data_IF_784039181278
#
_entry.id   IF_784039181278
#
_cell.length_a   1.000
_cell.length_b   1.000
_cell.length_c   1.000
_cell.angle_alpha   90.00
_cell.angle_beta   90.00
_cell.angle_gamma   90.00
#
_symmetry.space_group_name_H-M   'P 1'
#
loop_
_entity.id
_entity.type
_entity.pdbx_description
1 polymer ?
#
# COMPACT_ATOMS: atom_id res chain seq x y z
N UNK A 1 1.98 14.21 -26.39
CA UNK A 1 2.03 12.43 -26.74
C UNK A 1 3.25 11.48 -27.27
N UNK A 2 3.81 10.83 -26.13
CA UNK A 2 4.90 10.69 -26.78
C UNK A 2 4.68 9.12 -28.00
N UNK A 3 4.93 8.90 -28.78
CA UNK A 3 4.81 7.98 -29.33
C UNK A 3 5.20 6.33 -29.25
N UNK A 4 4.11 5.56 -29.00
CA UNK A 4 3.35 4.40 -28.48
C UNK A 4 4.92 3.17 -27.87
N UNK A 5 5.65 3.17 -28.67
CA UNK A 5 6.87 2.67 -28.65
C UNK A 5 7.93 2.88 -27.64
N UNK A 6 8.03 4.78 -27.26
CA UNK A 6 8.55 5.44 -26.21
C UNK A 6 8.79 5.43 -25.58
N UNK A 7 6.56 5.48 -25.16
CA UNK A 7 6.21 4.95 -24.04
C UNK A 7 6.45 3.67 -23.36
N UNK A 8 6.63 2.90 -23.77
CA UNK A 8 6.71 1.36 -22.98
C UNK A 8 8.21 1.69 -22.43
N UNK A 9 9.31 2.17 -23.05
CA UNK A 9 10.58 1.93 -22.20
C UNK A 9 10.67 2.68 -21.07
N UNK A 10 9.94 3.70 -20.26
CA UNK A 10 9.84 3.89 -19.24
C UNK A 10 8.90 3.66 -18.12
N UNK A 11 7.42 3.14 -18.83
CA UNK A 11 6.30 2.72 -18.27
C UNK A 11 6.29 1.11 -18.64
N UNK A 12 7.57 0.66 -18.79
CA UNK A 12 7.26 -1.31 -19.19
C UNK A 12 7.24 -1.80 -17.75
N UNK A 13 6.17 -2.79 -18.03
CA UNK A 13 5.56 -3.77 -17.23
C UNK A 13 6.65 -5.29 -17.92
N UNK A 14 7.68 -6.07 -17.03
CA UNK A 14 8.00 -7.24 -17.29
C UNK A 14 7.01 -8.00 -17.71
N UNK A 15 7.20 -8.82 -18.44
CA UNK A 15 6.20 -10.42 -17.89
C UNK A 15 7.21 -11.01 -17.34
N UNK A 16 7.29 -11.52 -16.39
CA UNK A 16 7.67 -12.79 -15.85
C UNK A 16 6.72 -14.14 -15.73
N UNK A 17 8.27 -15.29 -15.78
CA UNK A 17 6.88 -16.43 -15.77
C UNK A 17 6.37 -16.62 -14.73
N UNK A 18 5.65 -17.61 -14.39
CA UNK A 18 4.67 -17.93 -13.57
C UNK A 18 4.90 -18.07 -12.28
N UNK A 19 6.25 -18.88 -12.44
CA UNK A 19 7.06 -19.25 -11.06
C UNK A 19 7.52 -18.69 -10.14
N UNK A 20 8.18 -17.36 -11.04
CA UNK A 20 9.48 -16.37 -10.87
C UNK A 20 8.91 -15.89 -8.81
N UNK A 21 9.99 -15.87 -8.10
CA UNK A 21 9.81 -15.51 -7.07
C UNK A 21 9.35 -13.80 -6.81
N UNK A 22 8.41 -13.68 -6.04
CA UNK A 22 8.11 -12.21 -6.01
C UNK A 22 9.66 -11.12 -5.92
N UNK A 23 10.20 -11.50 -5.54
CA UNK A 23 11.36 -10.77 -4.67
C UNK A 23 12.51 -10.15 -5.83
N UNK A 24 12.18 -11.83 -6.52
CA UNK A 24 13.37 -11.45 -7.91
C UNK A 24 12.54 -10.51 -9.09
N UNK A 25 11.12 -10.42 -9.01
CA UNK A 25 10.36 -9.98 -10.27
C UNK A 25 10.58 -8.68 -9.49
N UNK A 26 10.26 -8.01 -8.28
CA UNK A 26 10.67 -6.52 -7.61
C UNK A 26 11.74 -6.18 -8.18
N UNK A 27 13.09 -6.86 -7.74
CA UNK A 27 14.22 -6.84 -7.81
C UNK A 27 14.95 -6.30 -9.34
N UNK A 28 14.62 -7.41 -10.23
CA UNK A 28 14.78 -7.16 -11.82
C UNK A 28 13.85 -6.04 -12.26
N UNK A 29 12.59 -5.60 -11.83
CA UNK A 29 11.75 -4.75 -12.72
C UNK A 29 12.63 -3.34 -12.23
N UNK A 30 12.94 -2.89 -10.82
CA UNK A 30 13.54 -1.90 -10.57
C UNK A 30 15.23 -1.74 -11.29
N UNK A 31 15.94 -2.81 -11.29
CA UNK A 31 17.20 -2.47 -12.06
C UNK A 31 17.22 -2.30 -13.11
N UNK A 32 16.32 -2.62 -14.20
CA UNK A 32 15.43 -2.41 -15.62
C UNK A 32 15.01 -1.13 -15.54
N UNK A 33 14.11 -0.82 -14.59
CA UNK A 33 13.80 0.91 -14.76
C UNK A 33 14.90 1.41 -14.22
N UNK A 34 16.09 1.27 -13.63
CA UNK A 34 17.18 2.10 -13.58
C UNK A 34 18.09 2.62 -14.79
N UNK A 35 18.30 1.13 -15.14
CA UNK A 35 19.15 0.84 -16.95
C UNK A 35 18.38 1.80 -17.78
N UNK A 36 17.01 1.29 -17.74
CA UNK A 36 15.92 2.56 -18.85
C UNK A 36 16.21 3.91 -18.31
N UNK A 37 16.34 4.99 -17.60
CA UNK A 37 16.63 5.99 -17.02
C UNK A 37 17.82 6.22 -17.49
N UNK A 38 18.99 5.45 -17.14
CA UNK A 38 20.37 5.59 -17.21
C UNK A 38 20.85 5.17 -18.53
N UNK A 39 20.40 4.66 -19.68
CA UNK A 39 20.92 4.19 -20.40
C UNK A 39 20.15 4.75 -21.69
N UNK A 40 18.61 4.58 -21.65
CA UNK A 40 17.63 5.43 -22.59
C UNK A 40 17.37 6.40 -22.75
N UNK A 41 16.66 7.04 -21.38
CA UNK A 41 16.23 8.35 -21.29
C UNK A 41 17.14 9.56 -21.88
N UNK A 42 18.51 9.26 -21.27
CA UNK A 42 19.45 10.47 -21.72
C UNK A 42 19.54 10.77 -23.41
N UNK A 43 19.87 9.39 -24.25
CA UNK A 43 19.46 9.63 -25.78
C UNK A 43 17.86 9.70 -25.99
N UNK A 44 17.03 9.85 -25.23
CA UNK A 44 15.84 9.66 -25.68
C UNK A 44 15.00 10.90 -26.61
N UNK A 45 14.65 11.62 -27.96
CA UNK A 45 14.21 11.95 -28.28
C UNK A 45 12.99 12.39 -28.18
N UNK A 46 12.51 13.44 -27.31
CA UNK A 46 11.17 13.72 -26.44
C UNK A 46 10.62 15.01 -27.05
N UNK A 47 9.43 15.11 -27.64
CA UNK A 47 8.30 16.04 -27.74
C UNK A 47 8.79 16.75 -26.85
N UNK A 48 9.18 17.00 -25.64
CA UNK A 48 9.25 18.23 -24.52
C UNK A 48 10.32 18.42 -24.95
N UNK A 49 11.03 18.01 -25.52
CA UNK A 49 12.60 18.85 -25.90
C UNK A 49 12.75 19.18 -26.93
N UNK A 50 11.59 18.94 -28.23
CA UNK A 50 11.39 19.54 -29.53
C UNK A 50 12.53 19.01 -30.39
N UNK A 51 11.99 17.23 -29.96
CA UNK A 51 12.63 16.24 -30.81
C UNK A 51 13.85 16.02 -30.30
N UNK A 52 14.61 16.93 -29.40
CA UNK A 52 16.15 16.57 -29.43
C UNK A 52 16.55 15.38 -27.92
N UNK A 53 17.43 15.32 -27.34
CA UNK A 53 17.58 13.86 -26.35
C UNK A 53 17.89 14.96 -25.15
N UNK A 54 18.00 14.66 -24.11
CA UNK A 54 18.25 15.21 -22.77
C UNK A 54 20.01 15.42 -22.72
N UNK A 55 20.69 14.69 -23.33
CA UNK A 55 22.26 15.02 -23.66
C UNK A 55 22.38 16.01 -24.55
N UNK A 56 22.03 16.18 -25.12
CA UNK A 56 21.70 17.18 -26.50
C UNK A 56 21.68 19.08 -25.94
N UNK A 57 20.09 18.79 -24.77
CA UNK A 57 19.97 19.81 -24.11
C UNK A 57 20.60 20.12 -22.92
N UNK A 58 21.20 18.81 -22.41
CA UNK A 58 21.83 19.66 -21.21
C UNK A 58 23.49 20.39 -21.47
N UNK A 59 23.97 20.06 -22.46
CA UNK A 59 24.92 20.97 -23.13
C UNK A 59 24.78 22.16 -23.38
N UNK A 60 23.73 22.97 -23.67
CA UNK A 60 23.00 24.21 -23.58
C UNK A 60 22.66 24.83 -22.81
N UNK A 61 23.07 25.46 -22.00
CA UNK A 61 22.89 26.26 -20.80
C UNK A 61 21.72 26.68 -20.40
N UNK A 62 21.34 27.44 -21.82
CA UNK A 62 19.87 28.25 -21.98
C UNK A 62 18.71 26.92 -21.82
N UNK A 63 19.17 25.71 -22.38
CA UNK A 63 17.63 25.04 -22.12
C UNK A 63 18.35 23.38 -21.08
N UNK A 64 19.25 23.85 -20.12
CA UNK A 64 19.43 22.94 -19.02
C UNK A 64 18.11 23.10 -17.78
N UNK A 65 18.08 23.86 -17.69
CA UNK A 65 16.52 24.34 -16.79
C UNK A 65 15.25 23.37 -17.54
N UNK A 66 15.15 22.99 -18.86
CA UNK A 66 14.20 22.57 -18.99
C UNK A 66 14.43 21.39 -18.97
N UNK A 67 15.99 20.70 -19.11
CA UNK A 67 16.11 18.87 -18.40
C UNK A 67 15.96 18.68 -17.04
N UNK A 68 16.28 19.98 -16.17
CA UNK A 68 16.23 19.66 -14.65
C UNK A 68 14.94 19.54 -14.35
N UNK A 69 14.07 20.42 -15.06
CA UNK A 69 12.23 20.28 -14.57
C UNK A 69 11.57 19.28 -15.26
N UNK A 70 12.20 18.39 -16.00
CA UNK A 70 11.64 17.31 -16.91
C UNK A 70 12.00 16.23 -16.04
N UNK A 71 13.13 16.45 -15.61
CA UNK A 71 13.78 15.33 -14.36
C UNK A 71 13.13 15.11 -13.02
N UNK A 72 12.59 16.60 -12.64
CA UNK A 72 11.99 17.01 -11.32
C UNK A 72 10.28 15.97 -11.45
N UNK A 73 10.04 16.61 -12.34
CA UNK A 73 8.57 16.34 -12.41
C UNK A 73 8.61 14.53 -12.76
N UNK A 74 9.47 14.08 -13.25
CA UNK A 74 9.23 12.70 -13.59
C UNK A 74 10.11 12.07 -12.34
N UNK A 75 10.92 12.57 -11.35
CA UNK A 75 11.52 12.05 -9.97
C UNK A 75 10.08 12.15 -9.39
N UNK A 76 9.58 13.13 -9.25
CA UNK A 76 8.28 13.40 -8.28
C UNK A 76 7.22 12.80 -8.43
N UNK A 77 7.36 12.11 -10.02
CA UNK A 77 6.03 11.23 -9.97
C UNK A 77 6.41 9.76 -9.65
N UNK A 78 7.62 9.27 -9.66
CA UNK A 78 8.28 7.91 -9.28
C UNK A 78 8.27 7.96 -7.91
N UNK A 79 9.11 8.96 -7.15
CA UNK A 79 8.55 9.08 -5.52
C UNK A 79 6.88 9.10 -4.94
N UNK A 80 6.00 9.33 -5.48
CA UNK A 80 4.93 9.09 -5.12
C UNK A 80 4.51 7.83 -5.20
N UNK A 81 5.06 6.39 -5.75
CA UNK A 81 4.93 5.16 -5.89
C UNK A 81 6.24 4.83 -5.14
N UNK A 82 7.56 4.81 -5.25
CA UNK A 82 8.45 4.04 -4.73
C UNK A 82 9.40 5.01 -4.15
N UNK A 83 9.38 5.08 -2.72
CA UNK A 83 10.35 5.87 -1.67
C UNK A 83 11.78 5.69 -1.48
N UNK A 84 12.53 4.71 -2.94
CA UNK A 84 13.72 4.70 -3.05
C UNK A 84 14.18 5.56 -4.65
N UNK A 85 13.32 5.86 -5.34
CA UNK A 85 13.93 6.41 -6.48
C UNK A 85 14.53 8.12 -5.81
N UNK A 86 15.87 8.02 -6.16
CA UNK A 86 16.85 8.93 -6.42
C UNK A 86 17.23 9.24 -8.09
N UNK A 87 17.35 10.59 -9.06
CA UNK A 87 17.83 10.65 -10.06
C UNK A 87 18.92 11.21 -10.20
N UNK A 88 19.55 11.49 -9.10
CA UNK A 88 20.92 12.49 -8.78
C UNK A 88 22.06 11.98 -9.64
N UNK A 89 22.30 10.65 -9.80
CA UNK A 89 22.94 9.88 -10.31
C UNK A 89 22.77 10.28 -12.18
N UNK A 90 21.72 10.20 -12.68
CA UNK A 90 21.02 10.82 -14.49
C UNK A 90 21.64 12.11 -14.36
N UNK A 91 21.37 13.30 -13.32
CA UNK A 91 21.88 14.12 -12.97
C UNK A 91 23.42 14.42 -13.18
N UNK A 92 23.88 13.94 -12.45
CA UNK A 92 25.59 13.84 -12.72
C UNK A 92 25.90 13.30 -14.02
N UNK A 93 25.52 11.85 -14.73
CA UNK A 93 25.73 11.84 -15.94
C UNK A 93 25.40 13.24 -17.18
N UNK A 94 24.14 13.57 -16.60
CA UNK A 94 24.10 15.15 -17.90
C UNK A 94 24.46 16.34 -17.46
N UNK A 95 25.51 16.00 -16.53
CA UNK A 95 26.05 17.17 -15.72
C UNK A 95 25.45 18.39 -16.05
N UNK A 96 24.23 17.93 -15.03
CA UNK A 96 23.18 18.81 -14.49
C UNK A 96 23.72 18.99 -12.81
N UNK A 97 23.26 19.91 -12.12
CA UNK A 97 23.50 20.36 -10.83
C UNK A 97 22.45 19.05 -10.17
N UNK A 98 23.17 18.53 -9.00
CA UNK A 98 22.34 17.48 -8.09
C UNK A 98 21.46 18.12 -7.17
N UNK A 99 20.10 17.80 -6.88
CA UNK A 99 18.99 18.53 -5.83
C UNK A 99 19.70 17.85 -4.24
N UNK A 100 20.28 18.89 -3.93
CA UNK A 100 20.39 18.95 -2.02
C UNK A 100 19.24 18.79 -1.76
N UNK A 101 19.44 18.18 -0.49
CA UNK A 101 18.49 18.32 0.90
C UNK A 101 18.15 20.08 0.96
N UNK A 102 16.77 20.53 1.32
CA UNK A 102 16.72 21.76 1.84
C UNK A 102 16.62 22.09 3.73
N UNK A 103 17.44 23.00 3.91
CA UNK A 103 16.90 23.00 5.72
C UNK A 103 15.85 23.40 5.46
N UNK A 104 14.82 23.20 6.61
CA UNK A 104 13.73 23.66 6.81
C UNK A 104 13.34 24.56 7.67
N UNK A 105 14.55 25.17 8.05
CA UNK A 105 15.03 25.87 9.82
C UNK A 105 13.94 27.33 9.56
N UNK A 106 14.52 27.71 8.47
CA UNK A 106 13.80 29.13 8.24
C UNK A 106 12.56 29.41 7.45
N UNK A 107 11.93 28.08 7.20
CA UNK A 107 11.13 27.85 6.15
C UNK A 107 9.55 27.87 6.47
N UNK A 108 8.40 29.12 6.34
CA UNK A 108 7.29 29.09 6.76
C UNK A 108 6.64 27.97 6.10
N UNK A 109 6.03 27.02 7.20
CA UNK A 109 4.67 26.24 6.73
C UNK A 109 4.27 26.20 4.98
N UNK A 110 3.79 27.61 5.03
CA UNK A 110 2.70 28.21 3.98
C UNK A 110 3.77 28.12 2.47
N UNK A 111 5.14 28.46 2.68
CA UNK A 111 6.09 28.48 1.60
C UNK A 111 6.24 26.88 1.26
N UNK A 112 6.34 25.72 1.84
CA UNK A 112 6.70 24.73 1.69
C UNK A 112 6.06 23.78 0.22
N UNK A 113 6.36 23.58 -0.99
CA UNK A 113 5.76 22.92 -1.81
C UNK A 113 5.94 21.62 -2.13
N UNK A 114 4.68 21.24 -2.52
CA UNK A 114 4.51 19.90 -2.68
C UNK A 114 5.61 18.86 -3.54
N UNK A 115 6.34 19.82 -4.50
CA UNK A 115 7.10 19.30 -5.31
C UNK A 115 8.41 19.25 -4.51
N UNK A 116 8.89 20.44 -3.47
CA UNK A 116 10.14 19.74 -2.56
C UNK A 116 9.78 19.34 -1.19
N UNK A 117 8.99 18.76 -0.75
CA UNK A 117 8.31 17.83 -0.10
C UNK A 117 9.64 16.94 0.63
N UNK A 118 10.18 16.40 -0.52
CA UNK A 118 10.56 14.73 -0.49
C UNK A 118 12.28 14.97 -0.26
N UNK A 119 12.37 16.53 -0.60
CA UNK A 119 13.93 17.07 -0.31
C UNK A 119 14.31 17.47 1.07
N UNK A 120 13.10 18.16 1.56
CA UNK A 120 13.70 19.07 3.02
C UNK A 120 14.29 17.67 4.01
N UNK A 121 15.33 18.29 4.91
CA UNK A 121 16.01 17.70 5.92
C UNK A 121 15.08 17.53 6.73
N UNK A 122 14.54 16.45 6.96
CA UNK A 122 13.37 15.77 8.12
C UNK A 122 13.69 15.88 9.47
N UNK A 123 15.00 15.56 9.86
CA UNK A 123 15.61 15.96 11.03
C UNK A 123 15.20 17.21 11.56
N UNK A 124 15.86 17.98 11.14
CA UNK A 124 15.33 19.68 11.05
C UNK A 124 14.63 20.31 11.32
N UNK A 125 13.35 19.63 11.06
CA UNK A 125 12.07 20.44 10.96
C UNK A 125 11.49 20.21 12.66
N UNK A 126 10.64 21.05 12.46
CA UNK A 126 9.91 21.16 13.97
C UNK A 126 8.53 20.06 14.04
N UNK A 127 8.45 20.08 15.50
CA UNK A 127 7.20 18.81 15.55
C UNK A 127 6.15 19.48 14.48
N UNK A 128 5.83 20.85 14.98
CA UNK A 128 4.53 21.39 13.76
C UNK A 128 4.89 20.95 12.60
N UNK A 129 6.18 21.31 11.86
CA UNK A 129 6.16 20.90 10.23
C UNK A 129 6.32 19.56 9.90
N UNK A 130 6.42 18.80 10.40
CA UNK A 130 6.37 17.14 10.62
C UNK A 130 5.02 17.06 10.22
N UNK A 131 4.14 17.38 11.21
CA UNK A 131 3.12 17.10 11.13
C UNK A 131 2.24 17.66 10.00
N UNK A 132 2.04 19.03 9.83
CA UNK A 132 1.65 19.51 8.29
C UNK A 132 2.24 18.86 7.42
N UNK A 133 3.32 18.76 6.92
CA UNK A 133 4.00 17.82 5.99
C UNK A 133 3.12 16.40 5.86
N UNK A 134 3.19 15.50 6.66
CA UNK A 134 2.62 14.49 6.93
C UNK A 134 1.37 14.38 5.97
N UNK A 135 0.77 14.98 6.93
CA UNK A 135 -1.01 15.50 6.32
C UNK A 135 -0.91 15.50 5.15
N UNK A 136 0.07 17.05 4.67
CA UNK A 136 -0.31 16.84 3.00
C UNK A 136 0.16 15.87 2.20
N UNK A 137 1.26 14.78 2.41
CA UNK A 137 2.16 14.52 1.52
C UNK A 137 0.86 12.95 1.88
N UNK A 138 0.21 12.44 2.98
CA UNK A 138 -0.67 11.66 2.38
C UNK A 138 -2.26 12.42 1.54
N UNK A 139 -2.68 13.23 1.34
CA UNK A 139 -3.18 13.89 0.56
C UNK A 139 -2.71 13.71 -0.70
N UNK A 140 -1.55 13.81 -1.42
CA UNK A 140 -0.52 14.27 -2.61
C UNK A 140 -0.16 12.57 -2.93
N UNK A 141 -0.47 11.59 -1.87
CA UNK A 141 0.38 10.52 -1.84
C UNK A 141 1.68 10.51 -2.05
N UNK A 142 2.38 11.13 -1.55
CA UNK A 142 4.33 11.66 -1.93
C UNK A 142 4.62 10.07 -1.00
N UNK A 143 4.64 8.90 -1.25
CA UNK A 143 5.41 8.19 -0.53
C UNK A 143 6.30 8.22 0.03
N UNK A 144 7.43 8.87 -0.79
CA UNK A 144 9.03 9.42 -0.32
C UNK A 144 8.57 10.01 0.66
N UNK A 145 8.22 11.06 0.79
CA UNK A 145 8.07 12.37 1.89
C UNK A 145 7.71 11.31 3.17
N UNK A 146 6.23 10.75 3.03
CA UNK A 146 5.61 10.37 3.70
C UNK A 146 5.90 9.31 4.52
N UNK A 147 7.19 8.56 3.80
CA UNK A 147 8.08 7.37 4.83
C UNK A 147 9.37 8.13 5.92
N UNK A 148 9.75 9.19 5.06
CA UNK A 148 10.70 9.67 6.03
C UNK A 148 10.11 10.80 6.74
N UNK A 149 9.22 11.13 6.94
CA UNK A 149 8.46 12.00 8.24
C UNK A 149 7.72 11.03 8.78
N UNK A 150 7.63 9.87 8.27
CA UNK A 150 6.97 8.49 9.64
C UNK A 150 8.10 8.16 10.17
N UNK A 151 9.37 7.63 9.67
CA UNK A 151 10.14 7.21 10.11
C UNK A 151 10.73 8.60 11.38
N UNK A 152 10.92 9.63 10.82
CA UNK A 152 11.48 10.58 12.03
C UNK A 152 10.53 11.03 13.34
N UNK A 153 9.06 10.79 12.79
CA UNK A 153 8.22 11.11 13.94
C UNK A 153 8.37 10.04 15.24
N UNK A 154 8.18 9.14 14.81
CA UNK A 154 8.41 7.60 15.35
C UNK A 154 9.72 8.02 16.37
N UNK A 155 10.81 8.37 15.54
CA UNK A 155 12.22 8.15 16.47
C UNK A 155 12.05 9.05 17.17
N UNK A 156 11.31 10.29 17.47
CA UNK A 156 11.46 11.31 18.54
C UNK A 156 10.62 11.37 19.12
N UNK A 157 10.93 11.85 20.44
CA UNK A 157 10.26 11.68 21.92
C UNK A 157 8.97 12.38 22.25
N UNK A 158 9.24 13.66 21.64
CA UNK A 158 8.16 14.63 21.71
C UNK A 158 6.92 14.19 20.18
N UNK A 159 6.34 13.81 20.32
CA UNK A 159 5.25 13.48 18.86
C UNK A 159 4.26 14.64 19.06
N UNK A 160 4.01 14.74 17.42
CA UNK A 160 2.64 15.24 17.18
C UNK A 160 1.43 15.17 18.00
N UNK A 161 0.62 16.07 18.87
CA UNK A 161 0.14 15.46 19.86
C UNK A 161 -1.51 15.67 18.52
N UNK A 162 -1.55 16.32 17.19
CA UNK A 162 -2.67 16.28 16.45
C UNK A 162 -2.78 15.38 15.10
N UNK A 163 -1.44 14.52 15.40
CA UNK A 163 -1.36 12.69 14.46
C UNK A 163 -1.85 11.51 15.22
N UNK A 164 -2.82 10.79 14.54
CA UNK A 164 -3.05 9.55 14.40
C UNK A 164 -1.76 9.01 14.64
N UNK A 165 -0.80 8.46 15.68
CA UNK A 165 0.24 7.82 15.47
C UNK A 165 -0.13 5.85 15.28
N UNK A 166 -0.99 5.71 15.28
CA UNK A 166 -1.33 4.03 14.68
C UNK A 166 -1.51 4.63 12.98
N UNK A 167 -1.96 5.53 12.65
CA UNK A 167 -1.79 6.16 11.20
C UNK A 167 0.02 6.02 11.04
N UNK A 168 0.46 6.76 11.34
CA UNK A 168 2.12 6.95 11.55
C UNK A 168 2.59 5.67 11.12
N UNK A 169 2.66 4.79 11.77
CA UNK A 169 2.78 3.28 11.96
C UNK A 169 3.05 2.77 10.51
N UNK A 170 1.33 2.55 10.81
CA UNK A 170 0.79 2.09 9.40
C UNK A 170 1.66 2.39 7.70
N UNK A 171 1.85 3.71 7.54
CA UNK A 171 2.25 4.19 6.39
C UNK A 171 3.69 3.66 6.62
N UNK A 172 4.35 2.90 7.76
CA UNK A 172 5.82 2.04 7.50
C UNK A 172 5.31 0.91 6.56
N UNK A 173 4.39 0.13 6.73
CA UNK A 173 4.47 -1.24 6.80
C UNK A 173 4.90 -2.10 5.45
N UNK A 174 4.91 -1.13 4.41
CA UNK A 174 5.48 -1.70 3.30
C UNK A 174 6.93 -1.17 2.99
N UNK A 175 7.28 -0.64 4.21
CA UNK A 175 8.86 -0.44 3.80
C UNK A 175 9.61 -1.68 4.70
N UNK A 176 9.00 -2.57 5.44
CA UNK A 176 9.56 -2.93 6.00
C UNK A 176 9.82 -5.04 5.42
N UNK A 177 10.80 -5.61 5.00
CA UNK A 177 10.88 -6.36 4.36
C UNK A 177 10.50 -7.87 4.67
N UNK A 178 10.52 -8.37 6.04
CA UNK A 178 9.70 -9.36 6.36
C UNK A 178 8.26 -9.27 6.97
N UNK A 179 7.62 -10.15 7.22
CA UNK A 179 6.14 -10.11 8.16
C UNK A 179 6.72 -9.73 9.45
N UNK A 180 7.74 -10.50 10.38
CA UNK A 180 7.68 -10.12 11.13
C UNK A 180 8.28 -8.46 11.85
N UNK A 181 8.45 -7.59 11.21
CA UNK A 181 9.01 -6.12 11.01
C UNK A 181 7.84 -5.84 11.12
N UNK A 182 7.06 -6.12 9.69
CA UNK A 182 5.37 -5.64 10.04
C UNK A 182 4.48 -5.89 10.82
N UNK A 183 3.95 -7.06 11.72
CA UNK A 183 3.77 -7.50 12.23
C UNK A 183 3.91 -6.20 13.75
N UNK A 184 5.38 -6.09 14.42
CA UNK A 184 5.90 -5.39 15.11
C UNK A 184 5.45 -3.62 14.90
N UNK A 185 5.18 -3.52 14.00
CA UNK A 185 4.52 -2.10 13.57
C UNK A 185 2.90 -1.96 13.53
N UNK A 186 2.44 -3.08 13.53
CA UNK A 186 1.46 -3.15 14.13
C UNK A 186 1.04 -3.48 15.20
N UNK A 187 1.71 -4.15 15.89
CA UNK A 187 1.35 -3.97 17.32
C UNK A 187 1.59 -2.62 17.83
N UNK A 188 2.63 -2.09 17.47
CA UNK A 188 2.66 -0.29 17.83
C UNK A 188 1.28 0.04 17.21
N UNK A 189 0.77 0.13 16.50
CA UNK A 189 -0.25 0.98 16.04
C UNK A 189 -1.46 0.81 16.86
N UNK A 190 -1.92 -0.78 17.09
CA UNK A 190 -2.41 -0.99 18.10
C UNK A 190 -2.65 -0.42 19.15
N UNK A 191 -0.86 -0.38 20.07
CA UNK A 191 -0.85 0.37 21.21
C UNK A 191 -1.35 1.52 20.89
N UNK A 192 -0.82 2.22 20.29
CA UNK A 192 -1.68 3.79 19.41
C UNK A 192 -2.27 4.00 19.60
N UNK A 193 -3.29 3.17 19.23
CA UNK A 193 -4.93 3.59 18.58
C UNK A 193 -5.32 2.98 20.05
N UNK A 194 -5.34 2.22 20.74
CA UNK A 194 -5.76 1.92 22.27
C UNK A 194 -5.53 3.57 23.01
N UNK A 195 -4.44 4.16 23.16
CA UNK A 195 -3.47 5.39 24.06
C UNK A 195 -4.63 6.38 23.16
N UNK A 196 -4.82 6.59 21.94
CA UNK A 196 -6.00 7.47 21.56
C UNK A 196 -7.22 7.38 22.18
N UNK A 197 -7.73 6.33 22.55
CA UNK A 197 -8.83 5.98 22.87
C UNK A 197 -9.61 5.54 21.43
N UNK A 198 -8.96 4.91 20.67
CA UNK A 198 -9.59 4.46 19.25
C UNK A 198 -9.49 3.17 18.74
N UNK A 199 -10.43 2.41 18.40
CA UNK A 199 -10.52 0.98 17.94
C UNK A 199 -9.33 0.48 17.40
N UNK A 200 -8.70 -1.19 18.06
CA UNK A 200 -7.36 -1.48 17.18
C UNK A 200 -8.29 -2.12 15.88
N UNK A 201 -9.36 -2.34 15.49
CA UNK A 201 -9.89 -3.16 14.73
C UNK A 201 -9.18 -3.24 13.36
N UNK A 202 -8.85 -2.31 12.84
CA UNK A 202 -8.33 -2.35 11.64
C UNK A 202 -7.38 -2.72 11.06
N UNK A 203 -6.26 -2.75 12.53
CA UNK A 203 -4.95 -3.16 12.63
C UNK A 203 -4.99 -4.87 12.65
N UNK A 204 -6.02 -5.25 13.36
CA UNK A 204 -6.27 -6.84 13.72
C UNK A 204 -6.53 -7.39 12.39
N UNK A 205 -7.49 -6.62 11.65
CA UNK A 205 -7.63 -7.14 10.30
C UNK A 205 -6.47 -7.28 9.28
N UNK A 206 -5.21 -5.85 9.34
CA UNK A 206 -4.27 -5.88 8.82
C UNK A 206 -3.53 -7.10 9.00
N UNK A 207 -3.44 -7.53 10.30
CA UNK A 207 -2.29 -8.36 10.69
C UNK A 207 -2.59 -9.55 10.28
N UNK A 208 -3.90 -10.18 10.24
CA UNK A 208 -4.66 -11.36 9.77
C UNK A 208 -3.68 -12.20 8.54
N UNK A 209 -3.49 -11.53 7.70
CA UNK A 209 -3.16 -11.78 6.17
C UNK A 209 -1.40 -12.21 6.49
N UNK A 210 -0.65 -11.34 7.51
CA UNK A 210 0.71 -11.64 7.67
C UNK A 210 0.67 -12.62 8.29
N UNK A 211 -0.05 -13.01 9.69
CA UNK A 211 0.40 -14.32 10.32
C UNK A 211 -0.38 -15.50 9.29
N UNK A 212 -0.85 -15.52 8.42
CA UNK A 212 -1.49 -17.20 7.41
C UNK A 212 0.30 -16.82 6.52
N UNK A 213 0.87 -15.60 6.27
CA UNK A 213 1.84 -15.58 5.19
C UNK A 213 3.00 -16.54 6.18
N UNK A 214 3.07 -15.93 7.60
CA UNK A 214 3.92 -17.02 8.33
C UNK A 214 3.76 -17.98 8.81
N UNK A 215 2.66 -18.73 8.37
CA UNK A 215 2.41 -20.07 9.15
C UNK A 215 1.70 -19.92 10.34
N UNK A 216 1.58 -18.89 11.13
CA UNK A 216 1.00 -18.99 12.43
C UNK A 216 -0.55 -19.14 12.35
N UNK A 217 -1.21 -19.93 11.77
CA UNK A 217 -2.60 -19.68 11.49
C UNK A 217 -3.47 -19.87 13.02
N UNK A 218 -2.89 -20.43 13.78
CA UNK A 218 -3.76 -20.05 15.42
C UNK A 218 -3.88 -18.68 15.55
N UNK A 219 -3.01 -17.72 15.77
CA UNK A 219 -3.21 -16.55 15.96
C UNK A 219 -3.85 -15.83 14.91
N UNK A 220 -4.32 -16.27 13.74
CA UNK A 220 -4.63 -15.28 12.91
C UNK A 220 -6.25 -15.97 13.11
N UNK A 221 -6.77 -17.39 13.57
CA UNK A 221 -7.77 -17.84 13.63
C UNK A 221 -8.61 -16.45 14.80
N UNK A 222 -7.55 -16.82 16.04
CA UNK A 222 -7.59 -15.74 17.51
C UNK A 222 -8.25 -14.47 17.32
N UNK A 223 -7.12 -13.94 16.15
CA UNK A 223 -7.72 -12.72 15.72
C UNK A 223 -8.92 -12.38 14.86
N UNK A 224 -9.26 -13.24 13.92
CA UNK A 224 -10.54 -13.09 13.43
C UNK A 224 -11.90 -13.43 14.34
N UNK A 225 -11.78 -14.19 15.43
CA UNK A 225 -12.78 -14.84 16.25
C UNK A 225 -12.67 -13.04 17.64
N UNK A 226 -11.23 -12.58 17.41
CA UNK A 226 -11.75 -11.45 18.41
C UNK A 226 -12.44 -10.13 17.67
N UNK A 227 -11.86 -10.20 15.95
CA UNK A 227 -12.56 -9.18 15.56
C UNK A 227 -14.49 -8.95 15.78
N UNK A 228 -15.06 -10.73 15.28
CA UNK A 228 -16.02 -11.41 15.48
C UNK A 228 -16.94 -11.06 16.43
N UNK A 229 -16.47 -11.25 17.51
CA UNK A 229 -16.85 -11.18 18.73
C UNK A 229 -17.31 -9.47 19.16
N UNK A 230 -16.09 -8.55 19.19
CA UNK A 230 -15.78 -7.56 20.36
C UNK A 230 -15.69 -5.82 18.95
N UNK A 231 -15.67 -6.00 17.62
CA UNK A 231 -15.88 -5.13 16.97
C UNK A 231 -16.48 -5.19 15.43
N UNK A 232 -17.07 -5.99 15.54
CA UNK A 232 -18.29 -6.79 13.98
C UNK A 232 -18.95 -5.36 13.93
N UNK A 233 -19.60 -4.92 14.68
CA UNK A 233 -20.23 -3.85 15.03
C UNK A 233 -20.09 -2.32 14.42
N UNK A 234 -18.66 -2.38 14.74
CA UNK A 234 -18.29 -1.13 14.01
C UNK A 234 -18.38 -0.66 12.99
N UNK A 235 -18.45 0.86 12.71
CA UNK A 235 -18.57 1.05 11.13
C UNK A 235 -17.65 0.74 10.09
N UNK A 236 -18.06 0.21 9.39
CA UNK A 236 -16.88 -0.70 8.25
C UNK A 236 -16.49 -1.61 8.30
N UNK A 237 -15.94 -2.08 9.33
CA UNK A 237 -15.74 -3.47 9.90
C UNK A 237 -15.75 -5.06 9.68
N UNK A 238 -17.35 -4.55 9.21
CA UNK A 238 -17.85 -5.85 8.81
C UNK A 238 -17.40 -6.12 7.37
N UNK A 239 -17.55 -4.83 6.73
CA UNK A 239 -17.48 -5.01 5.21
C UNK A 239 -16.02 -5.64 4.78
N UNK A 240 -14.89 -5.05 5.48
CA UNK A 240 -13.65 -4.80 5.28
C UNK A 240 -13.06 -6.67 6.12
N UNK A 241 -13.91 -6.70 7.09
CA UNK A 241 -13.90 -8.80 7.44
C UNK A 241 -14.09 -9.49 6.62
N UNK A 242 -15.30 -9.32 5.87
CA UNK A 242 -15.66 -10.44 4.79
C UNK A 242 -15.02 -10.40 3.69
N UNK A 243 -14.44 -9.08 3.21
CA UNK A 243 -13.51 -8.94 2.11
C UNK A 243 -12.31 -9.84 2.42
N UNK A 244 -11.82 -9.66 3.29
CA UNK A 244 -11.00 -10.52 3.74
C UNK A 244 -10.85 -12.01 4.21
N UNK A 245 -12.03 -12.41 4.57
CA UNK A 245 -11.98 -13.68 4.48
C UNK A 245 -12.68 -14.44 2.79
N UNK A 246 -13.32 -13.54 1.99
CA UNK A 246 -13.24 -13.78 0.47
C UNK A 246 -11.97 -13.74 -0.34
N UNK A 247 -11.03 -12.28 0.21
CA UNK A 247 -9.50 -12.65 -0.56
C UNK A 247 -8.75 -13.99 -0.02
N UNK A 248 -8.78 -14.57 1.19
CA UNK A 248 -8.45 -15.59 1.83
C UNK A 248 -9.14 -16.92 1.19
N UNK A 249 -9.87 -16.64 0.45
CA UNK A 249 -10.53 -18.07 -0.23
C UNK A 249 -11.50 -18.77 1.70
N UNK A 250 -11.56 -18.40 2.47
CA UNK A 250 -12.57 -19.02 3.43
C UNK A 250 -13.88 -18.46 3.34
N UNK A 251 -13.97 -17.84 2.31
CA UNK A 251 -15.82 -17.49 1.87
C UNK A 251 -16.20 -17.59 0.76
N UNK A 252 -16.97 -18.06 -0.26
CA UNK A 252 -17.78 -17.39 -1.21
C UNK A 252 -18.42 -16.12 -1.60
N UNK A 253 -18.07 -15.58 -2.42
CA UNK A 253 -19.25 -14.06 -2.79
C UNK A 253 -20.51 -14.12 -2.82
N UNK A 254 -21.00 -15.45 -2.14
CA UNK A 254 -22.57 -15.24 -1.78
C UNK A 254 -22.53 -15.48 0.25
N UNK A 255 -21.08 -15.04 0.71
CA UNK A 255 -21.01 -15.17 2.13
C UNK A 255 -20.97 -16.95 2.67
N UNK A 256 -21.51 -18.08 1.70
CA UNK A 256 -20.65 -19.41 2.14
C UNK A 256 -19.23 -20.20 2.63
N UNK A 257 -19.14 -20.78 3.52
CA UNK A 257 -18.24 -21.04 3.07
C UNK A 257 -17.45 -21.72 2.27
N UNK A 258 -16.20 -21.67 1.69
CA UNK A 258 -15.21 -22.45 0.42
C UNK A 258 -15.30 -23.78 0.73
N UNK A 259 -15.66 -24.72 0.46
CA UNK A 259 -15.60 -25.95 0.51
C UNK A 259 -14.32 -26.54 0.43
N UNK A 260 -13.44 -26.58 1.74
CA UNK A 260 -12.26 -27.12 1.75
C UNK A 260 -11.68 -28.29 0.87
N UNK A 261 -10.47 -28.36 0.34
CA UNK A 261 -10.28 -29.53 -0.53
C UNK A 261 -10.60 -30.84 0.36
N UNK A 262 -11.51 -31.04 -0.64
CA UNK A 262 -11.97 -32.99 -0.02
C UNK A 262 -11.33 -33.48 0.37
N UNK A 263 -10.79 -34.19 1.21
CA UNK A 263 -10.24 -35.11 1.46
C UNK A 263 -10.10 -35.77 0.37
N UNK A 264 -9.07 -36.64 0.03
CA UNK A 264 -9.16 -37.81 -1.10
C UNK A 264 -10.02 -38.60 -0.57
N UNK A 265 -10.86 -38.85 -1.35
CA UNK A 265 -11.85 -40.25 -1.05
C UNK A 265 -10.98 -41.48 -0.88
N UNK A 266 -10.61 -41.70 -0.38
CA UNK A 266 -9.89 -43.08 -0.13
C UNK A 266 -9.94 -43.89 1.04
N UNK A 267 -10.43 -44.89 0.71
CA UNK A 267 -10.83 -46.26 1.59
C UNK A 267 -12.19 -46.73 2.23
N UNK A 268 -12.87 -47.50 2.04
CA UNK A 268 -13.69 -48.19 2.70
C UNK A 268 -13.16 -48.68 3.97
N UNK A 269 -13.10 -48.50 4.70
CA UNK A 269 -12.12 -48.47 6.41
C UNK A 269 -13.92 -48.86 6.77
N UNK A 270 -13.32 -50.20 7.68
CA UNK A 270 -14.49 -51.16 8.37
C UNK A 270 -14.63 -50.53 9.52
N UNK A 271 -15.43 -50.29 9.67
CA UNK A 271 -16.34 -50.06 11.16
C UNK A 271 -16.38 -50.51 11.98
N UNK A 272 -15.07 -49.71 13.15
CA UNK A 272 -15.31 -51.12 14.36
C UNK A 272 -15.80 -49.72 15.20
N UNK A 273 -17.13 -50.42 15.98
CA UNK A 273 -17.96 -49.89 16.95
C UNK A 273 -17.41 -49.41 18.51
N UNK A 274 -16.15 -49.93 18.39
CA UNK A 274 -15.84 -49.68 20.23
C UNK A 274 -14.16 -48.56 20.60
N UNK A 275 -14.40 -47.63 19.60
CA UNK A 275 -13.40 -46.56 20.74
C UNK A 275 -14.00 -45.16 20.68
N UNK A 276 -14.52 -44.76 22.06
CA UNK A 276 -15.31 -43.81 22.31
C UNK A 276 -13.83 -42.92 22.67
N UNK A 277 -13.12 -41.92 22.20
CA UNK A 277 -12.24 -41.17 22.09
C UNK A 277 -12.58 -39.70 22.10
N UNK A 278 -12.66 -38.44 22.01
CA UNK A 278 -12.93 -37.29 21.46
C UNK A 278 -11.77 -36.16 21.81
N UNK A 279 -11.50 -36.26 20.75
CA UNK A 279 -10.63 -35.05 21.12
C UNK A 279 -10.29 -34.90 19.14
N UNK A 280 -11.54 -34.09 18.46
CA UNK A 280 -11.63 -33.66 17.15
C UNK A 280 -11.39 -31.99 17.66
N UNK A 281 -10.21 -31.60 17.16
CA UNK A 281 -9.99 -30.20 17.22
C UNK A 281 -11.41 -29.53 15.48
N UNK A 282 -12.04 -28.74 15.75
CA UNK A 282 -13.00 -28.40 15.06
C UNK A 282 -13.07 -27.51 14.55
N UNK A 283 -12.95 -27.82 13.05
CA UNK A 283 -12.86 -26.33 12.24
C UNK A 283 -13.86 -25.67 12.45
N UNK A 284 -13.50 -24.50 12.95
CA UNK A 284 -14.57 -23.55 13.16
C UNK A 284 -15.51 -22.96 11.66
N UNK A 285 -16.75 -23.39 11.87
CA UNK A 285 -17.95 -23.19 10.66
C UNK A 285 -18.98 -22.11 11.32
N UNK A 286 -19.05 -20.85 10.19
CA UNK A 286 -20.10 -20.11 11.25
C UNK A 286 -21.55 -20.18 11.47
N UNK A 287 -22.43 -20.11 13.03
CA UNK A 287 -22.84 -20.58 13.49
C UNK A 287 -24.47 -20.45 12.16
N UNK A 288 -25.26 -21.98 12.33
CA UNK A 288 -26.10 -22.29 11.66
C UNK A 288 -27.20 -21.50 12.33
N UNK A 289 -28.19 -20.30 12.07
CA UNK A 289 -29.02 -19.86 12.43
C UNK A 289 -30.61 -20.79 11.83
N UNK A 290 -31.48 -21.25 12.67
CA UNK A 290 -32.75 -21.81 12.45
C UNK A 290 -33.48 -21.28 11.27
N UNK A 291 -33.31 -21.95 10.48
CA UNK A 291 -34.63 -21.27 9.28
C UNK A 291 -36.14 -21.27 9.72
N UNK A 292 -36.41 -19.87 9.41
CA UNK A 292 -37.41 -19.48 9.53
C UNK A 292 -38.36 -19.26 8.38
N UNK A 293 -39.58 -19.40 8.38
CA UNK A 293 -40.45 -19.70 7.52
C UNK A 293 -40.68 -18.99 6.42
N UNK A 294 -41.49 -19.40 4.98
CA UNK A 294 -41.46 -18.53 4.10
C UNK A 294 -42.53 -17.89 4.11
N UNK A 295 -42.90 -16.32 4.25
CA UNK A 295 -43.70 -15.49 3.90
C UNK A 295 -44.03 -15.06 2.32
N UNK A 296 -45.07 -14.56 1.66
CA UNK A 296 -45.35 -14.85 0.49
C UNK A 296 -45.19 -13.47 -0.01
N UNK A 297 -44.69 -13.67 -0.84
CA UNK A 297 -44.23 -12.78 -2.17
C UNK A 297 -44.80 -11.43 -2.68
N UNK A 298 -45.11 -10.33 -2.50
CA UNK A 298 -45.97 -9.27 -2.96
C UNK A 298 -44.86 -8.53 -4.40
N UNK A 299 -45.66 -8.76 -5.47
CA UNK A 299 -45.45 -8.38 -6.93
C UNK A 299 -44.20 -6.76 -6.90
N UNK A 300 -43.61 -5.96 -7.15
CA UNK A 300 -43.28 -4.80 -7.69
C UNK A 300 -44.17 -4.26 -8.67
N UNK A 301 -44.11 -2.34 -8.17
CA UNK A 301 -44.81 -1.92 -9.04
C UNK A 301 -44.01 -1.52 -9.84
N UNK A 302 -43.99 -0.45 -11.24
CA UNK A 302 -43.02 -0.49 -12.18
C UNK A 302 -43.55 1.07 -11.88
N UNK A 303 -41.80 2.04 -11.41
CA UNK A 303 -41.96 2.87 -11.47
C UNK A 303 -40.75 3.59 -12.55
N UNK A 304 -41.31 4.39 -13.48
CA UNK A 304 -40.70 5.08 -14.40
C UNK A 304 -39.72 5.96 -14.20
N UNK A 305 -38.30 5.67 -14.03
CA UNK A 305 -37.07 6.95 -13.93
C UNK A 305 -37.17 7.41 -15.51
N UNK A 306 -37.25 8.78 -15.41
CA UNK A 306 -37.11 9.51 -16.39
C UNK A 306 -35.40 10.19 -16.15
N UNK A 307 -34.41 10.04 -17.06
CA UNK A 307 -33.43 10.75 -17.47
C UNK A 307 -33.36 12.22 -17.66
N UNK A 308 -32.42 12.65 -16.68
CA UNK A 308 -32.49 14.46 -16.70
C UNK A 308 -31.21 14.69 -17.15
N UNK A 309 -31.59 15.43 -18.57
CA UNK A 309 -29.88 15.66 -19.52
C UNK A 309 -29.94 16.80 -19.05
N UNK A 310 -29.25 18.13 -18.70
CA UNK A 310 -28.98 19.48 -19.25
C UNK A 310 -28.22 19.97 -20.54
N UNK A 311 -28.46 20.99 -20.94
CA UNK A 311 -28.45 21.64 -22.08
C UNK A 311 -27.19 22.36 -22.01
#
# INVERSE_FOLDING_TARGET
>A
LLPSKQCCVLSWNPVFPEDTPQELMQQLSLTQREDGFRDIFPTLKLQAFDGRTAEELALDFNNRVKVQATLLIIETNLQCRDYKTDLNYLRDKLGLTQLEPIDPTDVELSQITDVQLGRYDVTKMTTDQLAHCYQRCLVITFRKAIVAIAEEIIARDDKPQHLNLADVYGSLLETRSTNEERIDLIEKAKQAALAANQSPAIWLLREIPLRIMSGDTQTASDLMQTIEANHIEEPGIRDHFYQLLMQLGIINPDGSPTAGPAAPAGQPGIIDPTSSDSTAGGVWTPGSQPAADPEPQSQPSEEKSGLWIPD
#
